data_IF_553953961832
#
_entry.id   IF_553953961832
#
_cell.length_a   1.000
_cell.length_b   1.000
_cell.length_c   1.000
_cell.angle_alpha   90.00
_cell.angle_beta   90.00
_cell.angle_gamma   90.00
#
_symmetry.space_group_name_H-M   'P 1'
#
loop_
_entity.id
_entity.type
_entity.pdbx_description
1 polymer ?
#
# COMPACT_ATOMS: atom_id res chain seq x y z
N UNK A 1 -19.66 10.62 23.55
CA UNK A 1 -18.84 11.48 22.97
C UNK A 1 -17.89 10.66 22.18
N UNK A 2 -17.57 9.47 22.05
CA UNK A 2 -16.84 8.37 21.45
C UNK A 2 -17.57 7.85 19.79
N UNK A 3 -18.28 8.11 20.02
CA UNK A 3 -19.09 7.41 18.49
C UNK A 3 -18.82 7.84 17.39
N UNK A 4 -18.90 9.30 17.51
CA UNK A 4 -17.93 10.40 16.37
C UNK A 4 -17.03 10.39 15.58
N UNK A 5 -15.97 9.91 16.62
CA UNK A 5 -14.15 10.25 16.00
C UNK A 5 -13.83 8.21 14.94
N UNK A 6 -15.36 7.40 15.07
CA UNK A 6 -14.87 6.03 14.63
C UNK A 6 -15.48 6.01 13.12
N UNK A 7 -16.71 6.96 12.89
CA UNK A 7 -17.27 7.14 11.46
C UNK A 7 -16.26 7.61 10.61
N UNK A 8 -15.77 8.87 11.36
CA UNK A 8 -14.47 9.79 10.52
C UNK A 8 -13.18 9.57 10.09
N UNK A 9 -12.59 8.74 10.86
CA UNK A 9 -11.80 7.76 10.53
C UNK A 9 -11.94 6.31 9.83
N UNK A 10 -13.47 5.67 9.28
CA UNK A 10 -14.20 4.66 8.92
C UNK A 10 -13.91 5.64 7.19
N UNK A 11 -14.82 6.64 7.13
CA UNK A 11 -15.01 7.51 5.99
C UNK A 11 -13.76 8.20 5.49
N UNK A 12 -12.69 8.58 6.24
CA UNK A 12 -11.11 8.67 5.38
C UNK A 12 -10.22 7.82 4.68
N UNK A 13 -10.80 6.32 5.33
CA UNK A 13 -9.99 5.72 4.69
C UNK A 13 -10.62 4.76 3.18
N UNK A 14 -12.14 5.16 3.54
CA UNK A 14 -12.73 4.83 2.58
C UNK A 14 -12.48 5.87 1.69
N UNK A 15 -11.97 6.73 1.86
CA UNK A 15 -11.89 8.37 0.32
C UNK A 15 -10.13 8.10 0.30
N UNK A 16 -9.47 7.63 0.98
CA UNK A 16 -7.93 7.30 0.83
C UNK A 16 -7.92 6.14 -0.42
N UNK A 17 -8.74 5.03 -0.29
CA UNK A 17 -8.85 4.04 -1.28
C UNK A 17 -9.58 4.36 -2.25
N UNK A 18 -10.28 5.66 -2.41
CA UNK A 18 -10.92 5.93 -3.86
C UNK A 18 -10.02 6.29 -4.40
N UNK A 19 -9.15 7.00 -3.90
CA UNK A 19 -8.34 8.10 -4.69
C UNK A 19 -6.87 7.30 -4.99
N UNK A 20 -6.40 6.24 -4.15
CA UNK A 20 -5.17 5.39 -5.13
C UNK A 20 -5.69 4.69 -5.86
N UNK A 21 -6.88 4.37 -6.72
CA UNK A 21 -7.25 3.69 -7.84
C UNK A 21 -7.33 4.76 -9.25
N UNK A 22 -7.11 6.20 -9.38
CA UNK A 22 -6.77 6.69 -10.46
C UNK A 22 -5.81 7.45 -10.92
N UNK A 23 -4.71 6.81 -11.00
CA UNK A 23 -2.93 7.07 -11.18
C UNK A 23 -2.87 6.37 -12.24
N UNK A 24 -3.68 6.48 -13.79
CA UNK A 24 -3.33 5.83 -15.01
C UNK A 24 -3.14 7.34 -15.52
N UNK A 25 -1.95 7.74 -15.72
CA UNK A 25 -1.46 8.86 -15.95
C UNK A 25 -1.93 8.85 -17.81
N UNK A 26 -3.02 9.77 -18.38
CA UNK A 26 -2.61 9.55 -20.08
C UNK A 26 -1.31 9.99 -20.69
N UNK A 27 -0.94 8.66 -21.09
CA UNK A 27 0.30 8.57 -21.88
C UNK A 27 0.10 9.50 -23.28
N UNK A 28 1.18 9.86 -23.78
CA UNK A 28 0.66 10.83 -25.36
C UNK A 28 1.19 9.27 -26.13
N UNK A 29 0.72 9.25 -27.56
CA UNK A 29 0.92 8.29 -28.28
C UNK A 29 2.22 8.18 -28.42
N UNK A 30 2.71 8.71 -28.77
CA UNK A 30 4.41 8.40 -29.12
C UNK A 30 5.09 7.91 -27.83
N UNK A 31 4.86 8.24 -27.02
CA UNK A 31 5.12 7.30 -25.88
C UNK A 31 4.91 6.11 -25.68
N UNK A 32 3.37 5.24 -26.11
CA UNK A 32 3.47 4.15 -26.34
C UNK A 32 4.09 3.62 -27.38
N UNK A 33 4.19 4.04 -28.10
CA UNK A 33 4.97 3.70 -29.52
C UNK A 33 6.54 3.27 -29.27
N UNK A 34 7.35 4.16 -28.46
CA UNK A 34 8.18 3.30 -27.59
C UNK A 34 8.23 2.10 -26.75
N UNK A 35 7.10 2.30 -26.73
CA UNK A 35 6.82 0.82 -25.45
C UNK A 35 7.08 -0.89 -26.55
N UNK A 36 6.63 -0.97 -28.14
CA UNK A 36 6.44 -1.72 -28.95
C UNK A 36 7.36 -2.09 -30.05
N UNK A 37 7.53 -3.49 -30.08
CA UNK A 37 8.41 -3.78 -31.89
C UNK A 37 7.21 -3.84 -32.30
N UNK A 38 7.42 -3.74 -33.55
CA UNK A 38 7.07 -4.06 -34.81
C UNK A 38 6.60 -5.35 -35.11
N UNK A 39 5.36 -6.01 -35.19
CA UNK A 39 5.17 -7.52 -35.19
C UNK A 39 5.62 -8.22 -36.83
N UNK A 40 5.79 -7.62 -37.30
CA UNK A 40 5.85 -7.99 -38.77
C UNK A 40 7.39 -8.22 -39.15
N UNK A 41 8.84 -7.89 -38.15
CA UNK A 41 10.26 -8.06 -37.98
C UNK A 41 10.39 -8.61 -36.52
N UNK A 42 10.21 -8.02 -35.63
CA UNK A 42 10.29 -8.66 -34.07
C UNK A 42 11.77 -7.51 -33.59
N UNK A 43 12.50 -7.04 -34.72
CA UNK A 43 13.86 -6.25 -34.38
C UNK A 43 13.70 -4.78 -33.95
N UNK A 44 12.89 -4.08 -34.72
CA UNK A 44 12.74 -2.50 -34.76
C UNK A 44 11.55 -2.13 -34.12
N UNK A 45 11.66 -1.24 -33.41
CA UNK A 45 10.98 -0.77 -32.69
C UNK A 45 9.60 -0.28 -33.55
N UNK A 46 8.61 -0.25 -32.75
CA UNK A 46 7.07 0.52 -33.75
C UNK A 46 6.84 1.45 -34.05
N UNK A 47 7.72 2.19 -33.43
CA UNK A 47 7.97 4.40 -33.48
C UNK A 47 8.89 4.18 -34.69
N UNK A 48 9.61 3.23 -34.56
CA UNK A 48 10.78 3.94 -36.12
C UNK A 48 10.51 2.92 -37.45
N UNK A 49 9.79 1.86 -37.01
CA UNK A 49 10.07 1.02 -38.15
C UNK A 49 8.67 1.55 -39.40
N UNK A 50 8.87 1.49 -40.46
CA UNK A 50 8.16 1.62 -41.26
C UNK A 50 7.40 0.72 -42.31
N UNK A 51 6.90 -0.22 -41.49
CA UNK A 51 6.22 -1.02 -42.82
C UNK A 51 4.55 -0.61 -42.76
N UNK A 52 3.38 -0.92 -43.44
CA UNK A 52 2.09 -1.06 -43.40
C UNK A 52 1.44 -1.64 -42.19
N UNK A 53 1.89 -2.63 -41.60
CA UNK A 53 1.19 -2.67 -40.55
C UNK A 53 1.73 -1.77 -39.03
N UNK A 54 3.09 -1.20 -39.33
CA UNK A 54 3.58 -0.79 -38.45
C UNK A 54 2.95 0.63 -38.19
N UNK A 55 2.04 1.05 -39.56
CA UNK A 55 1.28 2.39 -39.71
C UNK A 55 0.07 2.52 -39.46
N UNK A 56 -0.45 1.37 -39.42
CA UNK A 56 -1.53 0.74 -39.32
C UNK A 56 -1.81 0.94 -37.66
N UNK A 57 -0.53 0.33 -36.94
CA UNK A 57 -0.90 -0.32 -35.46
C UNK A 57 -0.85 1.17 -34.70
N UNK A 58 0.28 2.11 -35.12
CA UNK A 58 0.23 3.42 -35.18
C UNK A 58 -0.97 4.66 -35.31
N UNK A 59 -1.46 4.51 -36.05
CA UNK A 59 -3.15 4.97 -36.32
C UNK A 59 -3.75 4.58 -35.02
N UNK A 60 -3.91 3.50 -35.03
CA UNK A 60 -5.13 2.70 -33.99
C UNK A 60 -4.60 2.98 -32.62
N UNK A 61 -3.45 2.86 -31.97
CA UNK A 61 -2.95 3.30 -30.62
C UNK A 61 -3.20 5.03 -30.89
N UNK A 62 -2.94 5.75 -31.62
CA UNK A 62 -3.12 7.29 -31.60
C UNK A 62 -5.24 7.91 -31.23
N UNK A 63 -5.53 6.72 -32.02
CA UNK A 63 -7.06 6.89 -32.50
C UNK A 63 -7.46 6.54 -30.61
N UNK A 64 -6.77 5.25 -29.91
CA UNK A 64 -7.42 4.88 -28.92
C UNK A 64 -7.38 5.72 -27.82
N UNK A 65 -5.27 6.39 -27.72
CA UNK A 65 -5.40 7.25 -26.62
C UNK A 65 -5.93 8.50 -26.73
N UNK A 66 -6.28 8.99 -28.05
CA UNK A 66 -7.39 9.89 -28.15
C UNK A 66 -8.65 10.14 -27.68
N UNK A 67 -9.54 8.87 -27.74
CA UNK A 67 -10.29 8.48 -27.12
C UNK A 67 -10.24 8.28 -25.74
N UNK A 68 -9.19 8.62 -24.79
CA UNK A 68 -9.11 9.20 -23.61
C UNK A 68 -9.03 6.77 -23.40
N UNK A 69 -8.97 6.19 -23.72
CA UNK A 69 -8.41 4.85 -23.45
C UNK A 69 -7.23 4.51 -22.61
N UNK A 70 -7.25 3.98 -21.29
CA UNK A 70 -5.99 3.54 -20.63
C UNK A 70 -5.07 2.96 -21.23
N UNK A 71 -3.84 3.54 -21.31
CA UNK A 71 -2.38 2.96 -22.08
C UNK A 71 -2.74 1.46 -21.01
N UNK A 72 -2.38 1.10 -20.40
CA UNK A 72 -2.44 -0.32 -20.12
C UNK A 72 -3.42 -1.41 -20.88
N UNK A 73 -4.92 -1.14 -20.99
CA UNK A 73 -5.91 -1.29 -21.47
C UNK A 73 -5.40 -1.67 -23.29
N UNK A 74 -4.95 -0.25 -23.90
CA UNK A 74 -4.19 -0.37 -25.58
C UNK A 74 -3.10 -1.63 -24.99
N UNK A 75 -2.24 -1.54 -24.22
CA UNK A 75 -0.97 -2.61 -23.94
C UNK A 75 -1.67 -3.94 -24.29
N UNK A 76 -2.67 -4.17 -23.43
CA UNK A 76 -3.07 -5.87 -22.67
C UNK A 76 -3.81 -6.18 -24.16
N UNK A 77 -4.75 -5.51 -24.94
CA UNK A 77 -5.00 -5.70 -26.23
C UNK A 77 -4.01 -6.02 -26.83
N UNK A 78 -2.95 -5.43 -26.96
CA UNK A 78 -1.57 -5.63 -28.22
C UNK A 78 -0.72 -6.88 -27.76
N UNK A 79 -1.07 -6.92 -26.55
CA UNK A 79 -0.11 -8.38 -25.83
C UNK A 79 -1.22 -9.31 -25.76
N UNK A 80 -2.84 -9.37 -26.11
CA UNK A 80 -3.16 -10.73 -25.88
C UNK A 80 -3.10 -10.81 -28.15
N UNK A 81 -3.65 -9.91 -28.62
CA UNK A 81 -3.42 -9.98 -29.65
C UNK A 81 -2.28 -10.53 -30.60
N UNK A 82 -0.95 -10.10 -30.07
CA UNK A 82 0.44 -10.02 -30.85
C UNK A 82 1.29 -10.65 -30.05
N UNK A 83 1.29 -11.41 -28.95
CA UNK A 83 1.98 -11.78 -27.85
C UNK A 83 2.89 -10.86 -27.29
N UNK A 84 3.83 -11.61 -25.49
CA UNK A 84 4.16 -10.55 -24.54
C UNK A 84 5.11 -10.17 -25.16
N UNK A 85 5.87 -10.80 -26.83
CA UNK A 85 7.10 -10.39 -27.72
C UNK A 85 7.05 -9.40 -28.41
N UNK A 86 5.09 -8.57 -28.29
CA UNK A 86 5.39 -7.47 -29.03
C UNK A 86 6.14 -5.77 -27.90
N UNK A 87 6.13 -6.49 -26.65
CA UNK A 87 6.66 -5.33 -25.74
C UNK A 87 7.97 -5.32 -26.37
N UNK A 88 8.59 -3.94 -26.14
CA UNK A 88 9.62 -3.54 -26.42
C UNK A 88 11.03 -3.99 -25.28
N UNK A 89 10.23 -3.82 -23.58
CA UNK A 89 10.40 -3.84 -22.50
C UNK A 89 9.74 -4.78 -21.76
N UNK A 90 9.93 -5.41 -21.18
CA UNK A 90 8.69 -6.55 -20.07
C UNK A 90 8.70 -5.63 -19.51
N UNK A 91 6.69 -5.80 -19.63
CA UNK A 91 6.10 -4.82 -18.30
C UNK A 91 6.71 -4.98 -16.88
N UNK A 92 6.69 -4.03 -17.07
CA UNK A 92 6.70 -3.64 -15.24
C UNK A 92 5.78 -4.53 -14.90
N UNK A 93 5.72 -5.36 -13.52
CA UNK A 93 5.16 -6.04 -12.70
C UNK A 93 4.16 -4.96 -12.13
N UNK A 94 2.86 -4.63 -13.35
CA UNK A 94 2.27 -3.35 -12.40
C UNK A 94 0.93 -4.40 -11.62
N UNK A 95 0.83 -3.93 -10.94
CA UNK A 95 -0.79 -3.56 -9.69
C UNK A 95 -0.69 -4.76 -8.41
N UNK A 96 -0.39 -5.82 -8.55
CA UNK A 96 0.06 -6.77 -7.61
C UNK A 96 1.25 -6.12 -5.94
N UNK A 97 2.51 -5.40 -6.90
CA UNK A 97 3.39 -5.25 -5.74
C UNK A 97 3.06 -3.85 -5.05
N UNK A 98 2.15 -3.28 -5.48
CA UNK A 98 1.49 -1.92 -4.84
C UNK A 98 0.84 -1.95 -4.00
N UNK A 99 -0.66 -2.84 -4.56
CA UNK A 99 -1.57 -3.46 -3.48
C UNK A 99 -1.07 -3.72 -2.25
N UNK A 100 0.09 -4.93 -2.45
CA UNK A 100 0.28 -6.03 -1.26
C UNK A 100 0.98 -4.60 -0.49
N UNK A 101 2.10 -3.94 -0.74
CA UNK A 101 2.50 -3.21 -0.07
C UNK A 101 2.14 -2.05 0.54
N UNK A 102 0.99 -1.61 0.07
CA UNK A 102 0.07 -0.61 1.10
C UNK A 102 -0.88 -1.58 1.68
N UNK A 103 -0.55 -2.58 1.54
CA UNK A 103 -1.85 -3.40 2.59
C UNK A 103 -0.96 -3.75 3.57
N UNK A 104 0.62 -4.20 3.24
CA UNK A 104 1.52 -3.98 4.42
C UNK A 104 1.39 -3.40 5.03
N UNK A 105 2.20 -2.57 4.85
CA UNK A 105 2.31 -0.66 5.28
C UNK A 105 0.80 -0.07 6.17
N UNK A 106 0.12 -0.13 5.56
CA UNK A 106 -1.61 -0.24 6.16
C UNK A 106 -1.72 -0.90 7.38
N UNK A 107 -1.15 -2.38 7.01
CA UNK A 107 -1.20 -3.24 8.33
C UNK A 107 -0.42 -2.51 9.01
N UNK A 108 0.66 -2.24 9.06
CA UNK A 108 1.99 -2.24 10.09
C UNK A 108 1.41 -1.04 10.90
N UNK A 109 0.76 -0.33 10.13
CA UNK A 109 0.54 1.23 10.83
C UNK A 109 -0.43 1.36 11.81
N UNK A 110 -1.72 0.17 11.63
CA UNK A 110 -2.39 -0.40 12.53
C UNK A 110 -2.15 -0.95 13.45
N UNK A 111 -1.57 -1.99 13.57
CA UNK A 111 -0.59 -2.92 14.31
C UNK A 111 0.01 -1.86 15.62
N UNK A 112 0.99 -1.00 15.24
CA UNK A 112 1.48 0.05 15.64
C UNK A 112 0.24 0.74 16.65
N UNK A 113 -0.67 1.45 16.04
CA UNK A 113 -1.76 2.00 16.64
C UNK A 113 -2.54 1.36 17.32
N UNK A 114 -2.84 0.04 17.77
CA UNK A 114 -3.40 -0.69 18.69
C UNK A 114 -2.37 -0.61 19.67
N UNK A 115 -1.15 -0.89 19.46
CA UNK A 115 -0.23 -1.56 20.40
C UNK A 115 0.32 -0.47 21.34
N UNK A 116 0.07 0.90 20.61
CA UNK A 116 0.44 2.06 21.13
C UNK A 116 -0.86 2.75 22.37
N UNK A 117 -1.67 2.70 21.47
CA UNK A 117 -3.06 2.27 22.37
C UNK A 117 -3.23 1.37 23.37
N UNK A 118 -2.73 0.31 23.77
CA UNK A 118 -2.64 -0.38 24.77
C UNK A 118 -1.39 0.01 25.77
N UNK A 119 -0.24 0.69 25.23
CA UNK A 119 0.68 0.80 25.83
C UNK A 119 0.59 2.29 26.78
N UNK A 120 -0.28 3.20 25.97
CA UNK A 120 -1.15 4.39 26.51
C UNK A 120 -2.07 3.77 27.66
N UNK A 121 -2.62 2.81 27.71
CA UNK A 121 -3.68 2.35 28.69
C UNK A 121 -2.62 1.82 29.80
N UNK A 122 -2.07 0.87 29.43
CA UNK A 122 -1.01 0.18 30.35
C UNK A 122 -0.37 1.20 31.22
N UNK A 123 0.49 2.41 30.83
CA UNK A 123 0.94 3.42 31.53
C UNK A 123 -0.35 4.16 32.72
N UNK A 124 -1.80 4.31 32.55
CA UNK A 124 -2.82 4.21 33.62
C UNK A 124 -2.90 3.11 34.29
N UNK A 125 -1.82 2.25 34.12
CA UNK A 125 -2.54 1.03 35.28
C UNK A 125 -1.44 2.30 36.76
N UNK A 126 -2.69 2.10 37.71
CA UNK A 126 -2.87 3.03 38.74
C UNK A 126 -1.34 2.58 39.51
N UNK A 127 -0.96 4.08 40.20
CA UNK A 127 0.92 3.53 40.98
C UNK A 127 0.37 2.80 41.90
N UNK A 128 0.63 1.43 41.47
CA UNK A 128 1.29 0.63 42.60
C UNK A 128 2.25 1.15 43.53
N UNK A 129 1.67 1.14 44.90
CA UNK A 129 2.52 2.15 45.76
C UNK A 129 3.51 0.92 46.35
N UNK A 130 4.12 1.87 46.05
CA UNK A 130 5.51 0.83 46.31
C UNK A 130 5.59 1.18 48.09
N UNK A 131 5.28 -0.49 48.09
CA UNK A 131 5.47 -0.11 50.03
C UNK A 131 6.84 -0.10 50.20
N UNK A 132 7.53 0.85 50.59
CA UNK A 132 9.13 0.90 50.89
C UNK A 132 9.57 -0.58 52.38
N UNK A 133 10.56 -1.11 51.55
CA UNK A 133 10.94 -2.09 52.38
C UNK A 133 11.65 -1.53 53.11
N UNK A 134 12.04 -0.59 53.41
CA UNK A 134 12.97 -0.32 54.54
C UNK A 134 11.79 0.53 55.47
N UNK A 135 10.88 0.73 55.51
CA UNK A 135 9.46 1.60 56.26
C UNK A 135 9.90 0.89 57.65
N UNK A 136 10.72 1.75 58.78
CA UNK A 136 10.76 1.78 60.13
C UNK A 136 9.44 1.23 60.79
N UNK A 137 8.06 1.96 60.58
CA UNK A 137 7.03 1.44 61.26
C UNK A 137 5.75 -0.13 60.66
N UNK A 138 6.52 -0.45 59.52
CA UNK A 138 6.46 -1.39 58.93
C UNK A 138 6.96 -2.61 59.76
N UNK A 139 8.34 -2.70 60.26
CA UNK A 139 9.28 -3.27 60.61
C UNK A 139 8.83 -3.64 62.11
N UNK A 140 8.35 -2.35 62.83
CA UNK A 140 7.57 -2.54 64.24
C UNK A 140 6.94 -3.33 63.70
N UNK A 141 5.50 -3.42 63.22
CA UNK A 141 4.49 -3.84 63.12
C UNK A 141 4.60 -5.75 63.06
N UNK A 142 5.39 -5.80 62.09
CA UNK A 142 6.61 -7.11 61.57
C UNK A 142 6.62 -7.98 62.87
N UNK A 143 7.95 -7.14 63.49
CA UNK A 143 8.33 -7.99 64.90
C UNK A 143 7.21 -8.10 66.20
N UNK A 144 6.03 -6.96 65.98
CA UNK A 144 5.23 -7.38 67.07
C UNK A 144 3.91 -8.53 66.61
N UNK A 145 4.05 -9.08 65.70
CA UNK A 145 3.62 -9.85 65.09
C UNK A 145 4.26 -11.33 65.19
N UNK A 146 5.71 -10.89 64.83
CA UNK A 146 6.40 -12.23 65.23
C UNK A 146 6.57 -12.75 66.54
N UNK A 147 6.33 -11.74 67.63
CA UNK A 147 6.15 -11.92 69.12
C UNK A 147 4.98 -12.53 69.35
N UNK A 148 4.21 -11.94 69.06
CA UNK A 148 2.68 -12.92 68.84
C UNK A 148 2.40 -14.05 68.85
N UNK A 149 3.03 -14.48 67.70
CA UNK A 149 3.21 -16.09 67.17
C UNK A 149 3.98 -17.06 67.78
N UNK A 150 5.14 -16.26 68.82
CA UNK A 150 6.19 -16.83 69.35
C UNK A 150 5.76 -17.38 70.87
N UNK A 151 4.81 -16.93 71.05
CA UNK A 151 3.91 -17.00 72.42
C UNK A 151 2.71 -17.89 72.59
#
# INVERSE_FOLDING_TARGET
>A
MHSLGRLAVGWLVAMVIVIAASSARAQGSRAMFERFVAPCCWVEGLATHDSPLARELRDEIDRRVRAGEPADAIERDLVARHGERILAVPAPLETTSGALFAVLVGSLLVLVAIGARWSRRGAQAEPVTRVDVDDPALEQRLREELDRHDA
#
